data_IF_224498262935
#
_entry.id   IF_224498262935
#
_cell.length_a   1.000
_cell.length_b   1.000
_cell.length_c   1.000
_cell.angle_alpha   90.00
_cell.angle_beta   90.00
_cell.angle_gamma   90.00
#
_symmetry.space_group_name_H-M   'P 1'
#
loop_
_entity.id
_entity.type
_entity.pdbx_description
1 polymer ?
#
# COMPACT_ATOMS: atom_id res chain seq x y z
N UNK A 1 27.28 -20.36 -35.69
CA UNK A 1 27.15 -18.74 -35.86
C UNK A 1 25.80 -19.00 -34.23
N UNK A 2 26.31 -18.52 -33.48
CA UNK A 2 25.50 -18.30 -32.00
C UNK A 2 25.66 -17.54 -31.25
N UNK A 3 25.77 -15.70 -31.50
CA UNK A 3 26.15 -14.54 -30.74
C UNK A 3 25.33 -14.04 -29.75
N UNK A 4 24.17 -14.40 -30.32
CA UNK A 4 22.80 -13.94 -29.67
C UNK A 4 22.06 -14.42 -28.24
N UNK A 5 22.25 -15.34 -28.27
CA UNK A 5 22.07 -16.19 -26.56
C UNK A 5 22.86 -15.28 -25.37
N UNK A 6 23.84 -14.76 -25.77
CA UNK A 6 24.67 -14.00 -24.64
C UNK A 6 23.98 -12.95 -24.02
N UNK A 7 23.18 -12.02 -24.97
CA UNK A 7 22.83 -10.55 -24.62
C UNK A 7 21.65 -10.48 -24.52
N UNK A 8 20.98 -11.70 -23.99
CA UNK A 8 19.49 -11.37 -23.67
C UNK A 8 19.28 -11.55 -22.30
N UNK A 9 20.34 -12.57 -21.55
CA UNK A 9 20.26 -12.68 -20.28
C UNK A 9 20.26 -11.44 -19.43
N UNK A 10 20.88 -9.90 -19.61
CA UNK A 10 21.34 -9.02 -18.70
C UNK A 10 19.99 -7.96 -19.07
N UNK A 11 19.99 -8.11 -20.00
CA UNK A 11 18.21 -7.54 -20.16
C UNK A 11 16.84 -7.88 -19.54
N UNK A 12 17.12 -9.16 -19.68
CA UNK A 12 15.80 -9.86 -18.16
C UNK A 12 16.37 -9.70 -16.88
N UNK A 13 17.41 -9.67 -16.52
CA UNK A 13 17.86 -9.45 -15.02
C UNK A 13 17.62 -7.87 -14.60
N UNK A 14 17.94 -6.90 -15.72
CA UNK A 14 17.47 -5.73 -15.50
C UNK A 14 15.90 -4.96 -15.20
N UNK A 15 14.90 -6.05 -15.84
CA UNK A 15 13.22 -6.03 -15.17
C UNK A 15 13.09 -6.04 -14.26
N UNK A 16 13.46 -6.97 -13.60
CA UNK A 16 12.99 -7.41 -12.09
C UNK A 16 13.57 -6.63 -11.11
N UNK A 17 14.54 -5.58 -10.89
CA UNK A 17 15.13 -4.69 -10.10
C UNK A 17 14.04 -3.59 -9.92
N UNK A 18 12.99 -3.48 -10.28
CA UNK A 18 11.80 -2.16 -10.12
C UNK A 18 11.43 -2.78 -8.64
N UNK A 19 12.02 -1.67 -7.31
CA UNK A 19 11.18 -1.56 -6.20
C UNK A 19 10.27 -0.95 -6.13
N UNK A 20 9.02 -2.21 -5.75
CA UNK A 20 7.51 -2.07 -5.59
C UNK A 20 7.22 -1.12 -4.77
N UNK A 21 7.51 0.05 -4.89
CA UNK A 21 6.85 1.14 -3.40
C UNK A 21 5.04 0.98 -3.59
N UNK A 22 4.72 0.37 -2.59
CA UNK A 22 3.13 0.44 -1.95
C UNK A 22 2.91 1.65 -1.89
N UNK A 23 1.26 2.19 -2.41
CA UNK A 23 1.18 3.97 -2.29
C UNK A 23 0.73 4.15 -0.55
N UNK A 24 1.05 4.97 -0.07
CA UNK A 24 0.73 5.16 1.43
C UNK A 24 -0.39 4.87 1.63
N UNK A 25 -1.10 4.16 2.92
CA UNK A 25 -2.04 4.04 3.14
C UNK A 25 -2.45 5.50 3.86
N UNK A 26 -3.60 6.14 3.49
CA UNK A 26 -4.10 7.52 4.15
C UNK A 26 -5.77 7.50 4.92
N UNK A 27 -5.52 7.26 5.80
CA UNK A 27 -6.93 7.19 6.52
C UNK A 27 -7.02 8.84 7.35
N UNK A 28 -8.52 9.21 6.80
CA UNK A 28 -8.79 10.56 7.44
C UNK A 28 -9.76 10.48 8.59
N UNK A 29 -9.63 11.15 9.60
CA UNK A 29 -10.18 11.31 10.80
C UNK A 29 -10.99 13.29 10.48
N UNK A 30 -12.33 13.18 10.84
CA UNK A 30 -13.05 14.55 11.52
C UNK A 30 -13.95 14.88 12.75
N UNK A 31 -13.93 15.35 13.23
CA UNK A 31 -14.89 15.58 14.32
C UNK A 31 -16.70 15.40 13.47
N UNK A 32 -17.05 15.37 12.53
CA UNK A 32 -18.30 15.54 11.65
C UNK A 32 -18.53 14.26 11.16
N UNK A 33 -17.31 13.31 11.38
CA UNK A 33 -17.42 11.97 10.73
C UNK A 33 -18.04 10.71 11.10
N UNK A 34 -17.67 9.62 10.92
CA UNK A 34 -18.58 8.27 11.21
C UNK A 34 -17.76 6.88 11.43
N UNK A 35 -17.53 6.35 12.51
CA UNK A 35 -16.71 5.12 12.66
C UNK A 35 -16.92 3.97 12.11
N UNK A 36 -18.41 3.89 11.45
CA UNK A 36 -19.24 3.19 10.28
C UNK A 36 -18.33 3.50 9.07
N UNK A 37 -17.72 4.14 8.58
CA UNK A 37 -17.38 4.74 7.45
C UNK A 37 -15.47 3.93 6.91
N UNK A 38 -15.39 3.88 5.42
CA UNK A 38 -14.19 3.45 5.70
C UNK A 38 -13.03 4.18 5.80
N UNK A 39 -13.23 5.89 6.17
CA UNK A 39 -12.06 6.67 6.70
C UNK A 39 -10.90 6.43 5.10
N UNK A 40 -10.88 5.98 4.19
CA UNK A 40 -9.72 6.13 3.06
C UNK A 40 -10.05 6.95 2.16
N UNK A 41 -11.18 7.84 2.40
CA UNK A 41 -11.70 8.62 1.23
C UNK A 41 -11.94 10.37 2.38
N UNK A 42 -12.01 11.51 1.95
CA UNK A 42 -11.82 12.43 2.85
C UNK A 42 -12.96 12.76 2.99
N UNK A 43 -14.31 12.50 1.76
CA UNK A 43 -15.24 12.34 1.94
C UNK A 43 -16.02 11.63 3.30
N UNK A 44 -15.20 10.47 3.55
CA UNK A 44 -16.03 9.76 4.55
C UNK A 44 -15.10 9.24 5.35
N UNK A 45 -14.84 10.32 6.35
CA UNK A 45 -13.91 9.79 7.40
C UNK A 45 -14.21 9.45 9.01
N UNK A 46 -13.26 8.98 9.30
CA UNK A 46 -13.65 7.82 10.43
C UNK A 46 -14.27 9.56 11.61
N UNK A 47 -15.08 9.03 12.68
CA UNK A 47 -14.95 10.17 13.48
C UNK A 47 -13.85 10.18 14.71
N UNK A 48 -13.27 8.71 14.88
CA UNK A 48 -12.47 9.09 16.10
C UNK A 48 -10.74 8.63 15.79
N UNK A 49 -9.86 8.77 16.49
CA UNK A 49 -8.76 8.39 15.97
C UNK A 49 -8.32 6.70 16.82
N UNK A 50 -9.33 6.24 17.51
CA UNK A 50 -9.36 4.64 18.28
C UNK A 50 -9.73 4.13 17.13
N UNK A 51 -10.99 4.72 15.93
CA UNK A 51 -11.29 3.47 15.02
C UNK A 51 -10.18 3.64 13.80
N UNK A 52 -9.55 4.63 13.60
CA UNK A 52 -8.31 5.09 12.89
C UNK A 52 -7.46 3.93 13.32
N UNK A 53 -7.23 3.81 14.53
CA UNK A 53 -5.78 2.92 15.05
C UNK A 53 -5.86 1.35 14.67
N UNK A 54 -6.97 1.18 14.86
CA UNK A 54 -7.77 -0.46 14.99
C UNK A 54 -7.87 -0.62 13.80
N UNK A 55 -7.98 0.03 12.62
CA UNK A 55 -7.75 -0.18 11.36
C UNK A 55 -6.60 -0.35 10.77
N UNK A 56 -5.38 0.24 11.36
CA UNK A 56 -4.00 -0.28 11.45
C UNK A 56 -3.83 -1.31 11.87
N UNK A 57 -4.19 -1.52 12.95
CA UNK A 57 -3.81 -2.61 13.91
C UNK A 57 -4.09 -3.91 13.24
N UNK A 58 -5.62 -4.07 12.77
CA UNK A 58 -6.23 -4.94 11.82
C UNK A 58 -5.43 -4.88 10.86
N UNK A 59 -5.29 -4.51 9.62
CA UNK A 59 -4.19 -4.25 8.47
C UNK A 59 -2.56 -4.85 8.82
N UNK A 60 -2.14 -4.61 10.00
CA UNK A 60 -0.90 -5.13 10.53
C UNK A 60 -1.05 -6.85 11.07
N UNK A 61 -1.82 -6.87 11.60
CA UNK A 61 -2.42 -8.59 11.96
C UNK A 61 -2.52 -9.12 10.00
N UNK A 62 -3.03 -8.65 9.16
CA UNK A 62 -3.55 -9.06 8.19
C UNK A 62 -2.66 -9.42 6.89
N UNK A 63 -1.58 -8.31 7.06
CA UNK A 63 -0.46 -8.05 5.79
C UNK A 63 0.76 -7.98 6.46
N UNK A 64 1.08 -7.64 7.81
CA UNK A 64 2.36 -7.13 8.17
C UNK A 64 2.38 -5.64 7.25
N UNK A 65 1.82 -4.77 7.92
CA UNK A 65 2.75 -3.42 7.43
C UNK A 65 3.79 -3.17 7.76
N UNK A 66 4.05 -2.52 7.08
CA UNK A 66 6.16 -2.15 7.34
C UNK A 66 6.07 -1.77 9.21
#
# INVERSE_FOLDING_TARGET
MRRHAWLTVPLALLLFAIPTRGAPLRLHVSPNGNDAWPGTRADRPFRTLERARDEIRKLKKEAGLP
#
